data_IF_534399394797
#
_entry.id   IF_534399394797
#
_cell.length_a   1.000
_cell.length_b   1.000
_cell.length_c   1.000
_cell.angle_alpha   90.00
_cell.angle_beta   90.00
_cell.angle_gamma   90.00
#
_symmetry.space_group_name_H-M   'P 1'
#
loop_
_entity.id
_entity.type
_entity.pdbx_description
1 polymer ?
#
# COMPACT_ATOMS: atom_id res chain seq x y z
N UNK A 1 -9.34 10.19 -16.14
CA UNK A 1 -10.42 11.18 -16.30
C UNK A 1 -10.84 11.44 -14.80
N UNK A 2 -10.47 12.13 -14.03
CA UNK A 2 -11.14 12.10 -12.21
C UNK A 2 -12.34 12.75 -11.95
N UNK A 3 -12.87 14.17 -12.90
CA UNK A 3 -13.58 15.12 -13.03
C UNK A 3 -13.82 15.47 -14.47
N UNK A 4 -14.71 16.15 -14.99
CA UNK A 4 -15.52 16.48 -16.14
C UNK A 4 -16.44 17.59 -16.13
N UNK A 5 -16.10 18.93 -16.11
CA UNK A 5 -17.11 19.67 -15.99
C UNK A 5 -17.26 20.88 -17.27
N UNK A 6 -17.98 20.62 -18.09
CA UNK A 6 -18.18 21.76 -18.94
C UNK A 6 -19.25 23.01 -18.71
N UNK A 7 -18.90 24.12 -19.89
CA UNK A 7 -19.91 25.08 -19.80
C UNK A 7 -20.27 25.11 -21.24
N UNK A 8 -21.22 26.14 -21.81
CA UNK A 8 -20.84 26.68 -23.19
C UNK A 8 -20.02 26.56 -23.70
N UNK A 9 -19.00 27.09 -23.49
CA UNK A 9 -17.64 27.83 -24.14
C UNK A 9 -16.46 26.77 -23.74
N UNK A 10 -16.45 25.99 -22.85
CA UNK A 10 -15.17 25.85 -22.45
C UNK A 10 -15.92 25.25 -21.13
N UNK A 11 -14.54 24.07 -20.72
CA UNK A 11 -14.77 23.02 -19.45
C UNK A 11 -13.34 22.70 -19.10
N UNK A 12 -13.04 22.02 -18.01
CA UNK A 12 -12.24 21.33 -17.08
C UNK A 12 -12.11 19.93 -16.90
N UNK A 13 -11.20 19.48 -17.39
CA UNK A 13 -10.79 17.86 -17.30
C UNK A 13 -9.41 17.77 -16.21
N UNK A 14 -10.21 17.27 -15.12
CA UNK A 14 -9.02 16.75 -14.04
C UNK A 14 -8.60 14.95 -14.75
N UNK A 15 -7.11 15.42 -15.00
CA UNK A 15 -6.53 13.71 -15.09
C UNK A 15 -5.10 13.42 -14.82
N UNK A 16 -5.71 12.50 -14.14
CA UNK A 16 -4.24 11.31 -13.21
C UNK A 16 -3.95 10.27 -13.90
N UNK A 17 -2.51 10.19 -14.52
CA UNK A 17 -1.76 9.10 -14.99
C UNK A 17 -1.60 8.08 -13.96
N UNK A 18 -1.74 8.42 -12.48
CA UNK A 18 -0.57 7.32 -11.44
C UNK A 18 0.66 7.93 -11.23
N UNK A 19 0.97 8.90 -12.17
CA UNK A 19 2.65 9.11 -11.45
C UNK A 19 2.30 10.13 -10.37
N UNK A 20 1.65 10.62 -10.09
CA UNK A 20 1.60 12.14 -9.29
C UNK A 20 0.83 11.98 -8.34
N UNK A 21 0.21 12.48 -6.94
CA UNK A 21 -0.78 12.49 -5.98
C UNK A 21 -1.73 13.61 -6.77
N UNK A 22 -1.43 14.34 -6.94
CA UNK A 22 -2.90 15.42 -7.53
C UNK A 22 -3.29 15.30 -9.04
N UNK A 23 -4.16 15.73 -9.40
CA UNK A 23 -4.30 15.71 -10.73
C UNK A 23 -4.48 17.02 -11.70
N UNK A 24 -3.53 16.32 -12.87
CA UNK A 24 -3.75 17.88 -13.88
C UNK A 24 -4.74 18.13 -14.03
N UNK A 25 -5.35 19.72 -14.15
CA UNK A 25 -6.53 20.39 -14.64
C UNK A 25 -5.81 20.62 -16.32
N UNK A 26 -6.98 20.13 -16.85
CA UNK A 26 -6.81 20.43 -18.75
C UNK A 26 -7.74 20.96 -18.70
N UNK A 27 -7.83 22.30 -19.50
CA UNK A 27 -8.90 23.50 -19.69
C UNK A 27 -8.87 23.38 -21.39
N UNK A 28 -9.86 22.79 -21.61
CA UNK A 28 -10.32 23.07 -22.94
C UNK A 28 -11.38 23.83 -23.31
N UNK A 29 -11.26 24.09 -24.50
CA UNK A 29 -12.73 25.29 -25.07
C UNK A 29 -13.23 24.56 -26.60
N UNK A 30 -14.64 25.22 -27.06
CA UNK A 30 -15.28 25.58 -27.97
C UNK A 30 -14.22 25.35 -29.40
N UNK A 31 -12.85 25.75 -29.32
CA UNK A 31 -11.68 25.82 -30.53
C UNK A 31 -11.82 24.08 -30.57
N UNK A 32 -11.88 23.22 -29.89
CA UNK A 32 -11.65 21.81 -30.53
C UNK A 32 -12.57 21.43 -31.25
N UNK A 33 -12.06 20.70 -32.12
CA UNK A 33 -13.17 19.98 -33.21
C UNK A 33 -13.41 19.07 -32.35
N UNK A 34 -13.44 18.52 -31.69
CA UNK A 34 -14.35 17.18 -30.44
C UNK A 34 -15.03 18.06 -29.43
N UNK A 35 -14.95 19.33 -29.42
CA UNK A 35 -14.84 19.99 -27.81
C UNK A 35 -16.88 18.95 -27.16
N UNK A 36 -17.68 18.97 -28.27
CA UNK A 36 -19.04 18.45 -27.59
C UNK A 36 -19.02 16.88 -27.48
N UNK A 37 -17.97 16.26 -27.87
CA UNK A 37 -17.39 14.84 -27.19
C UNK A 37 -16.84 14.74 -26.29
N UNK A 38 -15.63 15.38 -26.19
CA UNK A 38 -14.76 15.72 -24.57
C UNK A 38 -15.94 16.19 -23.47
N UNK A 39 -16.96 16.98 -24.02
CA UNK A 39 -17.95 17.49 -22.67
C UNK A 39 -18.55 16.38 -22.03
N UNK A 40 -18.79 15.33 -23.09
CA UNK A 40 -19.50 14.13 -22.08
C UNK A 40 -18.81 12.79 -21.95
N UNK A 41 -17.13 13.11 -21.67
CA UNK A 41 -15.91 12.08 -21.35
C UNK A 41 -16.42 12.29 -20.01
N UNK A 42 -16.61 10.30 -19.40
CA UNK A 42 -17.18 10.26 -18.24
C UNK A 42 -15.99 9.56 -17.24
N UNK A 43 -16.14 10.18 -16.15
CA UNK A 43 -14.97 9.30 -14.85
C UNK A 43 -14.99 8.19 -15.15
N UNK A 44 -13.60 7.97 -15.13
CA UNK A 44 -12.74 6.47 -15.32
C UNK A 44 -12.18 6.50 -17.07
N UNK A 45 -12.78 7.27 -18.28
CA UNK A 45 -12.40 7.29 -19.36
C UNK A 45 -10.56 7.52 -19.36
N UNK A 46 -10.31 6.65 -20.20
CA UNK A 46 -8.98 7.15 -20.32
C UNK A 46 -8.81 8.26 -21.46
N UNK A 47 -7.94 9.06 -21.32
CA UNK A 47 -7.45 9.96 -22.40
C UNK A 47 -6.44 10.73 -22.90
N UNK A 48 -5.66 11.21 -24.20
CA UNK A 48 -4.62 11.29 -24.20
C UNK A 48 -4.69 12.93 -24.52
N UNK A 49 -3.97 13.86 -24.18
CA UNK A 49 -4.17 15.07 -24.10
C UNK A 49 -2.71 15.87 -24.78
N UNK A 50 -2.92 16.41 -25.48
CA UNK A 50 -1.99 17.81 -26.31
C UNK A 50 -1.77 18.79 -26.19
N UNK A 51 -1.41 19.23 -25.51
CA UNK A 51 -1.67 21.03 -25.20
C UNK A 51 -0.31 22.33 -24.61
N UNK A 52 -0.48 23.04 -24.33
CA UNK A 52 0.28 23.85 -23.75
C UNK A 52 0.24 24.25 -22.34
N UNK A 53 1.38 23.69 -21.77
CA UNK A 53 1.02 24.19 -19.79
C UNK A 53 1.62 25.80 -19.45
N UNK A 54 0.72 25.98 -19.24
CA UNK A 54 0.73 27.35 -18.54
C UNK A 54 0.98 27.65 -16.91
N UNK A 55 1.74 28.19 -16.34
CA UNK A 55 1.62 28.84 -14.97
C UNK A 55 0.78 28.89 -14.66
N UNK A 56 -0.17 28.52 -13.06
CA UNK A 56 -1.00 29.36 -12.58
C UNK A 56 -0.72 29.71 -10.99
N UNK A 57 0.55 30.42 -10.59
CA UNK A 57 1.05 30.54 -9.27
C UNK A 57 0.14 31.14 -8.42
N UNK A 58 -0.80 32.10 -8.61
CA UNK A 58 -2.20 32.76 -7.83
C UNK A 58 -3.02 31.33 -7.79
N UNK A 59 -3.28 30.37 -8.59
CA UNK A 59 -4.45 29.41 -7.98
C UNK A 59 -4.09 28.54 -7.43
N UNK A 60 -5.00 27.70 -6.92
CA UNK A 60 -4.55 26.71 -6.34
C UNK A 60 -3.95 25.40 -6.90
N UNK A 61 -3.90 25.08 -7.92
CA UNK A 61 -2.97 24.88 -8.84
C UNK A 61 -2.12 25.22 -9.24
N UNK A 62 -0.82 24.89 -9.77
CA UNK A 62 0.28 26.16 -10.39
C UNK A 62 0.52 25.54 -11.17
N UNK A 63 0.02 25.04 -12.16
CA UNK A 63 -0.13 24.35 -13.41
C UNK A 63 -1.32 24.07 -14.23
N UNK A 64 -1.54 24.22 -15.50
CA UNK A 64 -2.92 23.98 -15.98
C UNK A 64 -2.23 23.58 -17.87
N UNK A 65 -2.94 22.53 -17.74
CA UNK A 65 -2.54 22.35 -19.52
C UNK A 65 -3.84 22.41 -20.14
N UNK A 66 -3.54 23.61 -21.09
CA UNK A 66 -4.44 24.25 -22.22
C UNK A 66 -4.22 23.49 -23.75
N UNK A 67 -5.59 22.59 -22.89
CA UNK A 67 -5.70 21.24 -24.60
C UNK A 67 -5.52 22.26 -25.74
N UNK A 68 -5.00 21.73 -26.54
CA UNK A 68 -4.81 21.77 -28.36
C UNK A 68 -5.35 20.66 -28.92
N UNK A 69 -5.59 19.58 -28.25
CA UNK A 69 -6.08 18.20 -28.73
C UNK A 69 -6.52 17.12 -27.49
N UNK A 70 -7.62 16.68 -27.29
CA UNK A 70 -8.29 15.77 -26.07
C UNK A 70 -8.20 14.33 -27.63
N UNK A 71 -8.22 13.38 -27.15
CA UNK A 71 -8.72 12.25 -28.03
C UNK A 71 -8.75 11.09 -26.70
N UNK A 72 -10.16 10.22 -26.83
CA UNK A 72 -10.45 9.17 -26.47
C UNK A 72 -9.37 7.98 -26.25
N UNK A 73 -9.26 7.42 -25.27
CA UNK A 73 -8.38 5.99 -25.73
C UNK A 73 -9.33 4.84 -25.39
N UNK A 74 -9.94 5.16 -24.12
CA UNK A 74 -11.15 3.79 -23.46
C UNK A 74 -11.98 4.80 -23.15
N UNK A 75 -13.39 4.46 -23.36
CA UNK A 75 -14.58 5.20 -22.86
C UNK A 75 -14.56 4.15 -20.95
N UNK A 76 -15.42 4.56 -20.43
CA UNK A 76 -15.96 4.13 -19.14
C UNK A 76 -17.93 3.81 -19.10
N UNK A 77 -18.03 2.87 -18.66
CA UNK A 77 -19.51 2.41 -18.90
C UNK A 77 -20.06 3.64 -17.60
N UNK A 78 -21.49 3.75 -17.30
CA UNK A 78 -22.08 5.04 -16.78
C UNK A 78 -22.40 4.13 -15.59
N UNK A 79 -21.75 3.01 -15.58
CA UNK A 79 -22.46 1.87 -14.19
C UNK A 79 -20.88 1.92 -13.36
N UNK A 80 -19.58 2.56 -13.63
CA UNK A 80 -18.35 2.63 -13.24
C UNK A 80 -18.94 3.34 -11.74
N UNK A 81 -18.49 2.48 -10.69
CA UNK A 81 -18.59 2.44 -8.75
C UNK A 81 -18.04 3.99 -8.49
N UNK A 82 -16.85 4.07 -8.72
CA UNK A 82 -15.85 5.21 -8.49
C UNK A 82 -16.55 6.56 -9.02
N UNK A 83 -17.34 7.08 -8.39
CA UNK A 83 -17.70 8.79 -8.64
C UNK A 83 -17.16 9.69 -8.37
N UNK A 84 -17.29 11.62 -8.53
CA UNK A 84 -16.71 12.33 -8.10
C UNK A 84 -17.28 12.76 -6.66
N UNK A 85 -17.68 12.02 -5.63
CA UNK A 85 -17.98 12.29 -4.56
C UNK A 85 -17.59 11.37 -3.26
N UNK A 86 -17.79 11.67 -1.82
CA UNK A 86 -17.05 10.89 -1.30
C UNK A 86 -17.68 9.66 -1.00
N UNK A 87 -17.50 8.25 -0.99
CA UNK A 87 -17.31 6.67 -0.59
C UNK A 87 -17.14 6.49 0.43
N UNK A 88 -17.86 5.58 1.47
CA UNK A 88 -17.41 5.03 2.41
C UNK A 88 -16.06 4.20 2.58
N UNK A 89 -15.51 3.65 3.48
CA UNK A 89 -14.30 2.72 4.08
C UNK A 89 -15.17 1.08 3.55
N UNK A 90 -16.12 0.86 3.53
CA UNK A 90 -17.00 -0.10 3.46
C UNK A 90 -16.88 -0.43 2.02
N UNK A 91 -17.58 0.55 1.56
CA UNK A 91 -18.13 0.56 0.14
C UNK A 91 -17.16 0.34 -0.73
N UNK A 92 -15.61 0.77 -0.05
CA UNK A 92 -14.84 0.83 -0.88
C UNK A 92 -14.22 -0.45 -0.67
N UNK A 93 -13.81 -1.34 0.02
CA UNK A 93 -13.48 -3.23 0.83
C UNK A 93 -14.39 -3.85 -0.26
N UNK A 94 -16.04 -3.37 -0.78
CA UNK A 94 -16.63 -4.28 -1.46
C UNK A 94 -15.97 -4.07 -2.98
N UNK A 95 -15.69 -3.24 -3.21
CA UNK A 95 -15.26 -2.62 -4.91
C UNK A 95 -13.28 -2.47 -4.94
N UNK A 96 -12.74 -2.97 -4.20
CA UNK A 96 -11.53 -3.57 -3.60
C UNK A 96 -10.51 -2.86 -4.64
N UNK A 97 -10.57 -3.61 -6.16
CA UNK A 97 -9.83 -3.80 -7.23
C UNK A 97 -9.84 -1.78 -7.93
N UNK A 98 -10.97 -1.44 -7.69
CA UNK A 98 -11.01 0.20 -7.93
C UNK A 98 -10.71 1.18 -6.68
N UNK A 99 -10.78 0.51 -5.71
CA UNK A 99 -10.54 1.76 -4.16
C UNK A 99 -9.01 2.03 -4.56
N UNK A 100 -7.77 2.02 -5.43
CA UNK A 100 -6.55 2.67 -5.20
C UNK A 100 -6.98 3.64 -6.29
N UNK A 101 -7.90 3.83 -7.10
CA UNK A 101 -7.95 5.13 -7.75
C UNK A 101 -9.03 6.22 -6.90
N UNK A 102 -9.16 6.04 -5.69
CA UNK A 102 -9.83 7.18 -4.66
C UNK A 102 -8.83 7.93 -4.34
N UNK A 103 -9.15 9.26 -3.99
CA UNK A 103 -7.60 10.28 -3.18
C UNK A 103 -7.26 9.22 -1.86
N UNK A 104 -8.24 8.74 -0.81
CA UNK A 104 -8.06 8.23 0.20
C UNK A 104 -7.07 6.66 0.07
N UNK A 105 -7.17 5.54 -0.86
CA UNK A 105 -6.47 5.23 -0.83
C UNK A 105 -5.05 4.76 -1.54
N UNK A 106 -5.39 5.99 -2.37
CA UNK A 106 -3.89 6.20 -3.60
C UNK A 106 -3.13 7.11 -1.85
N UNK A 107 -3.29 7.90 -1.73
CA UNK A 107 -2.61 8.83 -0.48
C UNK A 107 -2.23 7.60 0.77
N UNK A 108 -2.70 6.44 1.23
CA UNK A 108 -2.59 5.19 2.03
C UNK A 108 -1.39 4.55 1.32
N UNK A 109 -2.21 4.03 -0.04
CA UNK A 109 -0.88 3.38 -0.66
C UNK A 109 0.66 4.14 -1.17
N UNK A 110 0.24 5.13 -1.47
CA UNK A 110 1.82 5.74 -1.29
C UNK A 110 2.63 6.11 -0.21
N UNK A 111 2.28 6.26 0.58
CA UNK A 111 2.37 6.24 2.15
C UNK A 111 2.97 5.21 2.81
N UNK A 112 2.24 4.11 2.17
CA UNK A 112 2.83 2.51 2.60
C UNK A 112 4.09 2.28 1.82
N UNK A 113 4.06 2.46 0.57
CA UNK A 113 5.38 2.42 -0.57
C UNK A 113 6.76 2.96 0.14
N UNK A 114 6.47 4.13 0.10
CA UNK A 114 7.13 5.26 0.70
C UNK A 114 8.22 4.44 2.29
N UNK A 115 7.30 4.54 3.13
CA UNK A 115 7.21 3.73 4.51
C UNK A 115 7.87 2.78 4.48
N UNK A 116 7.50 1.95 3.69
CA UNK A 116 8.31 0.27 3.39
C UNK A 116 9.60 0.51 3.25
N UNK A 117 9.83 1.70 1.80
CA UNK A 117 11.09 1.84 1.23
C UNK A 117 12.51 2.40 2.32
N UNK A 118 11.72 3.42 3.33
CA UNK A 118 12.50 4.12 4.39
C UNK A 118 12.63 2.93 5.18
N UNK A 119 11.98 1.80 5.75
CA UNK A 119 12.10 0.96 6.34
C UNK A 119 13.76 0.17 5.78
N UNK A 120 13.81 -0.21 4.93
CA UNK A 120 14.87 -0.28 3.82
C UNK A 120 16.19 0.07 3.82
N UNK A 121 16.04 1.57 3.73
CA UNK A 121 16.78 2.51 3.94
C UNK A 121 17.13 2.40 5.28
N UNK A 122 16.94 2.63 6.25
CA UNK A 122 17.21 2.36 7.42
C UNK A 122 18.07 1.84 7.79
N UNK A 123 18.01 0.50 7.53
CA UNK A 123 18.44 -0.86 8.00
C UNK A 123 20.09 -0.83 7.00
N UNK A 124 19.63 -1.01 5.88
CA UNK A 124 20.63 -0.84 4.82
C UNK A 124 22.26 0.16 5.27
N UNK A 125 21.58 1.42 5.14
CA UNK A 125 22.26 2.21 5.25
C UNK A 125 23.01 2.19 6.96
N UNK A 126 22.96 1.23 7.73
CA UNK A 126 22.98 1.06 8.76
C UNK A 126 24.36 -0.41 8.89
N UNK A 127 24.51 -0.82 8.03
CA UNK A 127 24.94 -2.54 7.24
C UNK A 127 24.20 -3.84 7.65
N UNK A 128 22.73 -3.38 8.19
CA UNK A 128 22.19 -4.56 8.52
C UNK A 128 21.55 -5.21 7.15
N UNK A 129 22.24 -6.96 7.12
CA UNK A 129 21.71 -8.00 5.93
C UNK A 129 20.35 -7.64 5.84
N UNK A 130 19.63 -7.57 4.70
CA UNK A 130 17.92 -8.24 4.59
C UNK A 130 18.13 -9.43 4.17
N UNK A 131 17.31 -10.45 5.24
CA UNK A 131 17.00 -11.82 5.07
C UNK A 131 15.55 -11.56 4.87
N UNK A 132 15.53 -13.01 3.61
CA UNK A 132 13.90 -13.02 2.88
C UNK A 132 14.08 -14.40 4.02
N UNK A 133 13.59 -15.18 5.07
CA UNK A 133 13.18 -16.38 5.48
C UNK A 133 11.86 -17.32 4.92
N UNK A 134 11.78 -18.29 4.82
CA UNK A 134 10.76 -18.96 4.57
C UNK A 134 9.08 -18.73 4.86
N UNK A 135 8.54 -18.26 4.43
CA UNK A 135 6.94 -17.98 4.31
C UNK A 135 6.46 -19.12 4.85
N UNK A 136 7.05 -20.80 3.85
CA UNK A 136 6.66 -22.09 4.49
C UNK A 136 7.03 -23.14 5.41
N UNK A 137 6.82 -23.00 6.65
CA UNK A 137 7.62 -23.80 7.31
C UNK A 137 6.61 -25.01 7.97
N UNK A 138 7.66 -25.83 8.63
CA UNK A 138 7.20 -27.06 9.60
C UNK A 138 7.32 -26.71 10.97
N UNK A 139 7.99 -25.26 11.20
CA UNK A 139 8.07 -25.07 12.94
C UNK A 139 6.97 -24.07 13.10
N UNK A 140 6.93 -23.99 14.29
CA UNK A 140 6.45 -23.28 14.95
C UNK A 140 7.03 -21.99 15.55
N UNK A 141 7.23 -20.68 15.22
CA UNK A 141 8.54 -19.87 15.99
C UNK A 141 8.40 -19.31 17.31
N UNK A 142 6.73 -19.06 17.51
CA UNK A 142 6.34 -18.87 18.61
C UNK A 142 5.69 -19.78 19.44
N UNK A 143 5.34 -20.70 19.40
CA UNK A 143 4.40 -22.26 20.10
C UNK A 143 3.08 -21.49 20.54
N UNK A 144 2.62 -20.58 19.18
CA UNK A 144 1.27 -19.72 19.66
C UNK A 144 0.23 -21.57 18.71
N UNK A 145 0.65 -22.43 17.87
CA UNK A 145 -0.58 -23.40 17.44
C UNK A 145 -1.42 -22.59 16.39
N UNK A 146 -1.31 -21.39 16.52
CA UNK A 146 -2.04 -20.44 15.81
C UNK A 146 -1.70 -20.06 14.19
N UNK A 147 -1.29 -21.20 13.43
CA UNK A 147 -0.65 -21.05 12.07
C UNK A 147 -1.70 -21.69 10.95
N UNK A 148 -1.73 -20.95 9.97
CA UNK A 148 -2.53 -21.10 8.76
C UNK A 148 -1.73 -22.71 8.40
N UNK A 149 -2.76 -23.51 8.19
CA UNK A 149 -2.06 -25.08 7.77
C UNK A 149 -1.95 -24.94 6.15
N UNK A 150 -0.76 -25.83 5.87
CA UNK A 150 -0.61 -25.62 3.98
C UNK A 150 -0.82 -27.24 4.20
N UNK A 151 -1.78 -27.75 2.95
CA UNK A 151 -1.92 -29.26 2.36
C UNK A 151 -1.77 -29.27 1.05
N UNK A 152 -1.45 -29.94 -0.01
CA UNK A 152 -1.98 -30.39 -0.77
C UNK A 152 -2.88 -31.87 -1.14
N UNK A 153 -2.88 -32.26 0.26
CA UNK A 153 -3.82 -33.55 0.29
C UNK A 153 -5.61 -33.23 -0.30
N UNK A 154 -6.17 -33.96 -0.57
CA UNK A 154 -7.38 -33.72 -1.34
C UNK A 154 -8.52 -33.81 0.30
N UNK A 155 -8.48 -32.48 0.25
CA UNK A 155 -9.73 -32.34 2.04
C UNK A 155 -11.04 -33.30 1.83
N UNK A 156 -11.64 -34.07 0.76
CA UNK A 156 -12.13 -34.87 0.03
C UNK A 156 -12.53 -36.23 0.45
N UNK A 157 -10.97 -36.52 0.24
CA UNK A 157 -10.13 -38.13 0.59
C UNK A 157 -9.09 -38.05 1.21
N UNK A 158 -9.30 -37.77 2.78
CA UNK A 158 -7.69 -37.27 3.58
C UNK A 158 -7.04 -39.07 3.21
N UNK A 159 -5.88 -39.44 3.66
CA UNK A 159 -5.28 -40.68 3.50
C UNK A 159 -5.06 -40.63 4.86
N UNK A 160 -5.66 -41.65 5.50
CA UNK A 160 -5.37 -41.65 7.47
C UNK A 160 -4.51 -42.74 7.64
N UNK A 161 -3.54 -42.63 9.04
CA UNK A 161 -3.00 -43.64 9.29
C UNK A 161 -3.64 -44.53 10.00
N UNK A 162 -2.79 -45.72 10.27
CA UNK A 162 -2.97 -47.11 11.05
C UNK A 162 -3.79 -45.80 12.70
N UNK A 163 -3.85 -45.11 13.03
CA UNK A 163 -4.25 -44.40 13.55
C UNK A 163 -5.57 -43.63 13.56
N UNK A 164 -6.08 -43.68 12.44
CA UNK A 164 -7.17 -43.03 11.99
C UNK A 164 -6.82 -41.14 11.88
N UNK A 165 -5.61 -40.86 11.99
CA UNK A 165 -5.34 -39.07 11.86
C UNK A 165 -4.84 -39.35 10.36
N UNK A 166 -4.57 -37.81 9.92
CA UNK A 166 -4.17 -37.38 8.58
C UNK A 166 -3.16 -38.41 8.51
N UNK A 167 -2.90 -38.69 7.87
CA UNK A 167 -1.44 -38.96 7.42
C UNK A 167 -0.50 -38.21 6.58
N UNK A 168 0.34 -37.28 7.13
CA UNK A 168 0.93 -36.08 6.24
C UNK A 168 2.34 -36.64 5.65
N UNK A 169 2.76 -38.16 5.44
CA UNK A 169 3.62 -38.71 4.84
C UNK A 169 3.45 -38.23 3.68
N UNK A 170 2.02 -38.46 3.48
CA UNK A 170 1.74 -38.17 1.54
C UNK A 170 1.49 -36.95 1.25
N UNK A 171 1.95 -36.31 1.89
CA UNK A 171 1.72 -34.25 1.69
C UNK A 171 2.76 -34.30 1.26
N UNK A 172 2.79 -32.94 0.31
CA UNK A 172 4.30 -32.19 -0.42
C UNK A 172 5.25 -32.42 0.23
N UNK A 173 5.23 -32.12 1.31
CA UNK A 173 6.71 -31.91 2.39
C UNK A 173 6.79 -33.31 3.32
N UNK A 174 5.86 -34.37 2.96
CA UNK A 174 6.16 -35.22 4.01
C UNK A 174 5.35 -35.12 5.42
N UNK A 175 5.53 -34.49 5.84
CA UNK A 175 4.99 -33.74 6.94
C UNK A 175 4.54 -32.39 7.40
N UNK A 176 3.24 -32.07 8.38
CA UNK A 176 2.55 -30.86 8.29
C UNK A 176 3.43 -29.60 8.08
N UNK A 177 3.17 -28.71 7.19
CA UNK A 177 3.60 -27.53 6.82
C UNK A 177 2.43 -26.75 6.82
N UNK A 178 2.98 -25.12 7.24
CA UNK A 178 2.20 -24.34 7.82
C UNK A 178 2.48 -22.93 7.15
N UNK A 179 1.83 -21.70 6.88
CA UNK A 179 2.26 -20.21 6.52
C UNK A 179 3.19 -19.55 8.02
N UNK A 180 4.22 -19.03 7.73
CA UNK A 180 5.06 -18.68 8.97
C UNK A 180 4.14 -17.33 9.72
N UNK A 181 4.45 -17.37 11.25
CA UNK A 181 3.77 -16.61 11.95
C UNK A 181 4.80 -15.01 12.16
N UNK A 182 6.17 -15.40 12.02
CA UNK A 182 7.09 -14.80 12.21
C UNK A 182 8.46 -15.45 11.53
N UNK A 183 9.18 -14.49 11.20
CA UNK A 183 11.10 -14.51 10.36
C UNK A 183 11.76 -14.74 11.53
N UNK A 184 11.64 -14.67 12.81
CA UNK A 184 12.62 -14.43 13.83
C UNK A 184 13.33 -16.28 13.88
N UNK A 185 12.81 -17.05 13.70
CA UNK A 185 13.58 -18.49 14.31
C UNK A 185 14.63 -18.70 13.07
N UNK A 186 14.33 -18.30 11.94
CA UNK A 186 15.49 -18.27 10.65
C UNK A 186 16.20 -17.09 10.59
N UNK A 187 15.51 -16.13 11.30
CA UNK A 187 16.32 -14.84 10.97
C UNK A 187 17.67 -15.05 11.89
N UNK A 188 17.52 -15.90 13.48
CA UNK A 188 18.44 -15.94 14.51
C UNK A 188 19.22 -16.41 14.01
N UNK A 189 19.13 -17.37 13.12
CA UNK A 189 20.10 -18.55 12.56
C UNK A 189 20.91 -17.68 11.52
N UNK A 190 20.44 -16.83 10.66
CA UNK A 190 21.30 -15.76 10.17
C UNK A 190 22.39 -14.42 10.59
N UNK A 191 21.82 -14.08 11.63
CA UNK A 191 22.23 -13.36 12.92
C UNK A 191 23.31 -13.94 13.65
N UNK A 192 23.55 -15.58 13.54
CA UNK A 192 24.31 -15.64 14.33
C UNK A 192 26.02 -15.74 13.11
N UNK A 193 25.54 -15.50 11.55
CA UNK A 193 26.43 -15.99 10.90
C UNK A 193 27.02 -14.06 10.54
N UNK A 194 25.70 -13.17 10.18
CA UNK A 194 26.47 -12.09 9.73
C UNK A 194 26.23 -10.32 11.10
N UNK A 195 25.89 -11.11 12.12
CA UNK A 195 25.52 -10.36 13.40
C UNK A 195 23.95 -9.48 13.49
N UNK A 196 23.85 -8.59 12.40
CA UNK A 196 22.64 -7.69 12.45
C UNK A 196 22.30 -7.66 11.26
N UNK A 197 20.83 -8.56 11.23
CA UNK A 197 19.94 -8.56 10.27
C UNK A 197 18.55 -8.01 10.55
N UNK A 198 17.83 -7.93 8.96
CA UNK A 198 16.47 -7.42 9.54
C UNK A 198 15.82 -8.38 8.44
N UNK A 199 14.60 -8.79 8.96
CA UNK A 199 13.13 -9.48 7.82
C UNK A 199 12.61 -8.23 7.80
N UNK A 200 11.78 -8.07 7.07
CA UNK A 200 10.71 -6.97 6.07
C UNK A 200 9.36 -8.23 5.87
N UNK A 201 8.61 -8.74 5.90
CA UNK A 201 7.83 -9.76 5.29
C UNK A 201 6.27 -9.92 5.79
N UNK A 202 5.78 -10.44 4.75
CA UNK A 202 4.23 -11.29 5.02
C UNK A 202 4.65 -12.27 6.24
N UNK A 203 3.66 -11.71 7.30
CA UNK A 203 3.24 -12.88 8.39
C UNK A 203 2.08 -13.10 8.60
N UNK A 204 1.68 -14.61 8.63
CA UNK A 204 0.13 -14.55 9.07
C UNK A 204 -0.09 -15.37 10.48
N UNK A 205 -1.33 -15.24 11.14
CA UNK A 205 -1.73 -15.43 12.40
C UNK A 205 -2.95 -16.08 12.49
N UNK A 206 -3.38 -16.95 13.07
CA UNK A 206 -4.86 -17.25 13.10
C UNK A 206 -5.90 -16.89 14.38
N UNK A 207 -5.34 -15.91 14.87
CA UNK A 207 -5.99 -15.44 16.00
C UNK A 207 -7.70 -14.75 15.41
N UNK A 208 -8.62 -15.48 16.78
CA UNK A 208 -9.63 -15.22 16.09
C UNK A 208 -10.11 -13.56 16.84
N UNK A 209 -9.68 -12.78 16.72
CA UNK A 209 -9.71 -11.48 16.91
C UNK A 209 -10.32 -10.67 15.75
N UNK A 210 -11.67 -9.34 16.60
CA UNK A 210 -12.56 -8.78 15.79
C UNK A 210 -11.91 -7.24 16.43
N UNK A 211 -10.83 -6.80 16.51
CA UNK A 211 -10.75 -5.74 16.62
C UNK A 211 -9.56 -4.74 15.94
N UNK A 212 -9.92 -3.23 15.77
CA UNK A 212 -8.94 -2.79 14.58
C UNK A 212 -7.65 -2.38 14.61
N UNK A 213 -6.92 -3.19 15.57
CA UNK A 213 -5.36 -3.51 15.15
C UNK A 213 -5.17 -5.33 15.05
N UNK A 214 -5.68 -5.75 15.17
CA UNK A 214 -5.56 -7.37 14.86
C UNK A 214 -5.96 -7.92 13.33
N UNK A 215 -4.75 -8.11 12.32
CA UNK A 215 -5.19 -8.68 11.12
C UNK A 215 -4.15 -10.02 11.00
N UNK A 216 -5.08 -10.63 10.06
CA UNK A 216 -4.33 -12.01 9.29
C UNK A 216 -3.39 -12.42 8.75
N UNK A 217 -3.03 -11.53 8.06
CA UNK A 217 -1.87 -10.96 7.46
C UNK A 217 -1.40 -9.86 7.63
N UNK A 218 -0.32 -9.45 7.95
CA UNK A 218 0.69 -8.26 7.78
C UNK A 218 1.58 -7.99 7.83
N UNK A 219 2.18 -7.17 8.03
CA UNK A 219 4.05 -7.17 7.71
C UNK A 219 4.97 -6.44 8.96
N UNK A 220 5.47 -7.51 9.38
CA UNK A 220 6.61 -7.15 10.03
C UNK A 220 7.68 -7.02 9.74
N UNK A 221 8.19 -5.95 10.87
CA UNK A 221 9.96 -5.25 10.81
C UNK A 221 10.46 -5.87 11.80
N UNK A 222 11.27 -7.09 11.46
CA UNK A 222 12.06 -7.68 12.70
C UNK A 222 13.89 -7.45 12.56
N UNK A 223 14.45 -6.94 13.24
CA UNK A 223 16.25 -6.76 13.30
C UNK A 223 16.19 -8.00 14.17
N UNK A 224 17.29 -8.60 14.37
CA UNK A 224 17.76 -9.55 14.70
C UNK A 224 19.33 -9.20 14.62
N UNK A 225 19.94 -9.13 16.27
CA UNK A 225 20.81 -8.44 16.81
C UNK A 225 21.61 -8.91 17.84
N UNK A 226 23.51 -9.94 16.93
CA UNK A 226 23.80 -10.77 17.95
C UNK A 226 24.06 -10.24 19.32
N UNK A 227 24.76 -9.05 19.33
CA UNK A 227 25.62 -8.03 20.17
C UNK A 227 24.72 -6.83 20.82
N UNK A 228 23.71 -6.76 21.04
CA UNK A 228 22.66 -6.09 21.36
C UNK A 228 21.91 -6.15 22.32
N UNK A 229 21.55 -5.39 23.38
CA UNK A 229 21.04 -5.32 24.66
C UNK A 229 19.17 -4.72 24.73
N UNK A 230 19.41 -5.05 26.10
CA UNK A 230 17.70 -4.40 25.82
C UNK A 230 17.41 -2.84 25.72
N UNK A 231 18.63 -1.94 25.99
CA UNK A 231 18.41 -0.33 26.02
C UNK A 231 19.54 -0.12 24.46
N UNK A 232 20.27 -0.73 23.91
CA UNK A 232 20.59 -0.63 22.52
C UNK A 232 19.43 -1.27 21.75
N UNK A 233 18.69 -2.13 21.73
CA UNK A 233 17.19 -2.38 21.08
C UNK A 233 16.35 -1.15 21.69
N UNK A 234 16.05 -0.72 22.63
CA UNK A 234 15.60 0.68 22.13
C UNK A 234 15.76 1.76 22.02
N UNK A 235 17.00 2.45 21.61
CA UNK A 235 17.32 3.16 21.49
C UNK A 235 17.33 2.92 19.26
N UNK A 236 17.59 1.87 18.72
CA UNK A 236 17.35 1.66 17.53
C UNK A 236 15.78 1.46 17.00
N UNK A 237 15.12 0.91 18.23
CA UNK A 237 13.72 1.00 17.46
C UNK A 237 13.13 2.64 17.48
N UNK A 238 13.78 3.80 18.45
CA UNK A 238 13.43 4.95 18.67
C UNK A 238 14.09 5.51 17.29
N UNK A 239 15.12 5.24 17.12
CA UNK A 239 15.87 5.99 15.78
C UNK A 239 14.86 5.70 14.30
N UNK A 240 14.50 4.15 14.31
CA UNK A 240 13.73 3.62 12.96
C UNK A 240 12.72 4.39 13.02
N UNK A 241 11.77 4.75 14.18
CA UNK A 241 10.61 5.20 13.97
C UNK A 241 10.62 6.62 13.38
N UNK A 242 11.64 7.67 14.33
CA UNK A 242 11.86 8.50 13.89
C UNK A 242 12.06 8.81 12.24
N UNK A 243 13.17 8.17 11.72
CA UNK A 243 13.72 7.67 10.56
C UNK A 243 12.33 7.83 9.21
N UNK A 244 11.88 7.04 10.04
CA UNK A 244 10.63 6.33 9.23
C UNK A 244 9.45 7.87 9.09
N UNK A 245 9.24 7.91 10.11
CA UNK A 245 8.19 9.46 10.32
C UNK A 245 8.99 10.44 9.09
N UNK A 246 9.88 10.58 9.83
CA UNK A 246 10.91 11.93 8.90
C UNK A 246 10.67 11.83 7.21
N UNK A 247 10.95 10.34 6.88
CA UNK A 247 11.43 10.28 5.38
C UNK A 247 9.88 10.07 4.86
N UNK A 248 8.69 9.47 5.85
CA UNK A 248 7.23 10.22 4.97
C UNK A 248 7.12 11.87 5.15
N UNK A 249 7.49 12.29 5.93
CA UNK A 249 6.94 13.50 6.33
C UNK A 249 7.68 14.67 4.91
N UNK A 250 9.02 13.89 4.24
CA UNK A 250 9.12 14.55 3.27
C UNK A 250 8.73 13.98 1.79
N UNK A 251 8.94 12.80 1.61
CA UNK A 251 9.04 12.23 0.77
C UNK A 251 6.71 11.89 -0.17
N UNK A 252 6.05 12.43 1.03
CA UNK A 252 4.56 12.28 0.73
C UNK A 252 3.91 13.53 1.44
N UNK A 253 4.37 14.51 0.95
CA UNK A 253 3.62 16.10 1.88
C UNK A 253 2.44 15.84 1.16
N UNK A 254 2.09 15.72 0.00
CA UNK A 254 0.46 16.17 -0.34
C UNK A 254 -0.05 15.28 0.13
N UNK A 255 0.37 13.44 0.08
CA UNK A 255 -0.93 12.85 0.61
C UNK A 255 -0.88 13.05 1.95
N UNK A 256 0.00 13.42 3.06
CA UNK A 256 0.24 13.77 4.42
C UNK A 256 -1.32 14.84 4.44
N UNK A 257 -1.16 16.37 3.83
CA UNK A 257 -2.23 17.02 3.87
C UNK A 257 -3.62 17.08 3.62
N UNK A 258 -3.65 15.74 2.86
CA UNK A 258 -4.92 15.41 2.24
C UNK A 258 -4.85 14.86 3.38
N UNK A 259 -4.60 13.57 4.27
CA UNK A 259 -5.23 12.45 5.00
C UNK A 259 -5.19 14.03 6.39
N UNK A 260 -4.25 14.71 6.53
CA UNK A 260 -4.31 15.35 7.62
C UNK A 260 -6.01 16.27 7.53
N UNK A 261 -6.23 16.88 5.91
CA UNK A 261 -7.46 17.77 6.28
C UNK A 261 -8.85 16.96 5.79
N UNK A 262 -8.60 15.58 5.65
CA UNK A 262 -9.84 14.86 5.18
C UNK A 262 -10.36 13.39 5.76
N UNK A 263 -9.18 12.79 6.73
CA UNK A 263 -9.39 12.47 7.22
C UNK A 263 -9.23 11.82 8.60
N UNK A 264 -7.91 12.46 9.22
CA UNK A 264 -7.86 12.79 10.57
C UNK A 264 -7.36 14.13 10.95
N UNK A 265 -7.90 15.27 11.50
CA UNK A 265 -7.72 16.29 11.55
C UNK A 265 -6.35 16.59 12.46
N UNK A 266 -5.44 17.33 11.96
CA UNK A 266 -4.30 17.21 13.17
C UNK A 266 -3.21 15.82 13.41
N UNK A 267 -3.42 15.42 11.87
CA UNK A 267 -2.79 13.96 11.97
C UNK A 267 -1.71 14.66 11.76
N UNK A 268 -0.50 15.76 11.11
CA UNK A 268 0.42 16.09 10.46
C UNK A 268 1.19 16.55 11.99
N UNK A 269 0.17 17.01 12.84
CA UNK A 269 1.21 17.80 14.02
C UNK A 269 1.08 16.84 14.95
N UNK A 270 0.79 15.77 15.07
CA UNK A 270 0.45 14.48 15.87
C UNK A 270 2.02 13.39 15.35
N UNK A 271 2.22 13.03 14.15
CA UNK A 271 3.48 12.39 13.14
C UNK A 271 4.31 13.33 13.80
N UNK A 272 4.51 14.44 13.40
CA UNK A 272 5.64 15.89 13.81
C UNK A 272 5.79 15.17 14.93
N UNK A 273 4.86 15.34 15.94
CA UNK A 273 5.49 15.65 17.06
C UNK A 273 6.34 14.38 18.01
N UNK A 274 6.14 12.94 16.81
CA UNK A 274 7.16 12.06 17.12
C UNK A 274 8.76 12.27 17.31
N UNK A 275 8.65 12.89 16.18
CA UNK A 275 10.36 13.41 15.95
C UNK A 275 11.17 14.42 17.34
N UNK A 276 10.34 15.02 18.07
CA UNK A 276 10.97 15.42 19.64
C UNK A 276 11.60 14.68 20.46
#
# INVERSE_FOLDING_TARGET
VRTNRSQAQFGFLNVNDGSFFDSLQVVYDNKLVNFEEVSKYRVGSSVEVTGIVVLTPEMKQPLELHAKSVKLLGDCPETYPIQPKRHTREFLREVAHLRPRTNLFSAVFRIRSVAAYAVHTYFQERGYVYVNTPLITCADCEGSDQMFKITTLNMNELPLNENGKVDYSKDLFGKQAFITGSGQLQGETFAMAFADIYTFGPTFRTENSNTKTHANEFWMIEPEMAFCDLEGLMDIEEEMLKFVVKYVLEHCSEEINFCDQFVEKGLKQKITSLLS
#
